data_IF_257759662758
#
_entry.id   IF_257759662758
#
_cell.length_a   1.000
_cell.length_b   1.000
_cell.length_c   1.000
_cell.angle_alpha   90.00
_cell.angle_beta   90.00
_cell.angle_gamma   90.00
#
_symmetry.space_group_name_H-M   'P 1'
#
loop_
_entity.id
_entity.type
_entity.pdbx_description
1 polymer ?
#
# COMPACT_ATOMS: atom_id res chain seq x y z
N UNK A 1 -26.85 -32.07 -28.19
CA UNK A 1 -26.91 -31.86 -26.82
C UNK A 1 -25.65 -30.76 -26.64
N UNK A 2 -26.34 -30.18 -25.71
CA UNK A 2 -25.49 -28.74 -25.49
C UNK A 2 -23.90 -29.11 -24.53
N UNK A 3 -23.09 -28.51 -25.41
CA UNK A 3 -22.05 -28.68 -24.65
C UNK A 3 -22.02 -27.64 -23.24
N UNK A 4 -21.85 -28.28 -22.08
CA UNK A 4 -21.55 -27.01 -20.66
C UNK A 4 -19.95 -27.11 -20.68
N UNK A 5 -19.84 -25.57 -21.07
CA UNK A 5 -18.30 -24.50 -20.56
C UNK A 5 -17.94 -24.99 -19.43
N UNK A 6 -17.39 -25.73 -18.90
CA UNK A 6 -16.66 -25.53 -17.42
C UNK A 6 -16.31 -24.12 -17.08
N UNK A 7 -16.19 -23.28 -16.20
CA UNK A 7 -15.65 -22.22 -15.45
C UNK A 7 -14.61 -23.13 -15.50
N UNK A 8 -13.28 -22.44 -16.27
CA UNK A 8 -11.98 -22.51 -15.64
C UNK A 8 -11.63 -20.86 -14.99
N UNK A 9 -11.38 -21.82 -13.50
CA UNK A 9 -11.01 -20.19 -12.42
C UNK A 9 -9.38 -20.74 -13.11
N UNK A 10 -9.09 -19.20 -13.60
CA UNK A 10 -7.52 -18.92 -13.34
C UNK A 10 -7.04 -18.69 -11.95
N UNK A 11 -6.63 -19.66 -11.68
CA UNK A 11 -5.69 -19.45 -10.02
C UNK A 11 -4.35 -18.26 -10.58
N UNK A 12 -4.02 -17.24 -9.95
CA UNK A 12 -3.00 -16.32 -9.94
C UNK A 12 -2.47 -16.80 -8.97
N UNK A 13 -1.28 -18.13 -9.30
CA UNK A 13 -0.56 -18.60 -8.13
C UNK A 13 0.67 -17.23 -7.53
N UNK A 14 0.47 -17.13 -6.40
CA UNK A 14 1.11 -16.01 -5.23
C UNK A 14 2.60 -16.76 -5.58
N UNK A 15 3.16 -15.55 -5.96
CA UNK A 15 5.25 -16.08 -6.54
C UNK A 15 5.57 -15.99 -4.63
N UNK A 16 6.03 -17.00 -4.45
CA UNK A 16 6.23 -17.42 -2.98
C UNK A 16 7.36 -16.74 -2.47
N UNK A 17 7.81 -15.43 -3.25
CA UNK A 17 9.41 -14.95 -2.66
C UNK A 17 9.27 -13.17 -2.19
N UNK A 18 7.77 -12.86 -2.93
CA UNK A 18 7.46 -11.53 -2.40
C UNK A 18 6.41 -11.37 -1.53
N UNK A 19 6.00 -10.81 -0.98
CA UNK A 19 5.29 -10.13 -0.19
C UNK A 19 4.08 -9.17 -1.07
N UNK A 20 2.74 -10.09 -1.71
CA UNK A 20 1.92 -8.72 -2.62
C UNK A 20 1.76 -7.40 -2.48
N UNK A 21 1.45 -6.45 -3.26
CA UNK A 21 1.52 -5.60 -2.41
C UNK A 21 -0.29 -5.34 -2.23
N UNK A 22 -0.70 -4.86 -1.18
CA UNK A 22 -1.96 -4.80 -0.43
C UNK A 22 -2.41 -3.54 -1.12
N UNK A 23 -3.72 -3.38 -1.42
CA UNK A 23 -3.85 -1.98 -1.97
C UNK A 23 -4.96 -1.72 -0.90
N UNK A 24 -5.11 -0.51 -0.83
CA UNK A 24 -5.94 0.78 0.00
C UNK A 24 -6.22 1.90 -0.71
N UNK A 25 -7.50 2.06 -0.07
CA UNK A 25 -8.43 3.38 -1.12
C UNK A 25 -8.79 4.14 0.40
N UNK A 26 -8.01 4.05 1.14
CA UNK A 26 -8.59 4.70 2.47
C UNK A 26 -7.58 4.87 3.88
N UNK A 27 -7.82 5.65 4.32
CA UNK A 27 -7.01 5.71 6.30
C UNK A 27 -6.43 4.81 6.74
N UNK A 28 -5.07 3.84 6.47
CA UNK A 28 -4.08 2.94 6.73
C UNK A 28 -3.28 3.37 7.50
N UNK A 29 -3.03 2.64 9.10
CA UNK A 29 -1.94 2.67 9.54
C UNK A 29 -0.59 2.01 9.11
N UNK A 30 -0.12 1.20 8.48
CA UNK A 30 1.37 0.48 8.16
C UNK A 30 2.10 -0.14 9.23
N UNK A 31 2.37 -1.35 8.46
CA UNK A 31 3.18 -1.90 9.35
C UNK A 31 4.64 -2.45 8.72
N UNK A 32 5.34 -2.94 9.85
CA UNK A 32 7.18 -2.88 9.18
C UNK A 32 6.76 -3.99 8.07
N UNK A 33 7.34 -3.98 7.12
CA UNK A 33 7.75 -5.16 5.96
C UNK A 33 6.18 -5.05 4.55
N UNK A 34 5.50 -3.71 5.34
CA UNK A 34 4.31 -3.92 4.26
C UNK A 34 4.46 -3.07 3.12
N UNK A 35 3.63 -4.00 1.95
CA UNK A 35 4.01 -3.45 0.96
C UNK A 35 2.53 -2.65 0.09
N UNK A 36 2.00 -1.67 0.25
CA UNK A 36 1.30 -0.76 -0.34
C UNK A 36 1.04 -0.19 -1.57
N UNK A 37 -0.13 -1.02 -2.18
CA UNK A 37 -0.72 0.14 -3.49
C UNK A 37 -1.52 1.28 -2.70
N UNK A 38 -1.53 1.94 -2.54
CA UNK A 38 -2.32 3.17 -2.37
C UNK A 38 -2.65 4.07 -3.35
N UNK A 39 -3.83 3.55 -3.84
CA UNK A 39 -5.28 3.98 -4.44
C UNK A 39 -5.64 5.20 -4.18
N UNK A 40 -5.81 6.25 -4.65
CA UNK A 40 -5.86 7.31 -4.91
C UNK A 40 -7.00 7.79 -5.63
N UNK A 41 -7.27 6.68 -6.41
CA UNK A 41 -8.73 7.26 -7.25
C UNK A 41 -10.00 7.78 -6.69
N UNK A 42 -10.57 7.46 -5.59
CA UNK A 42 -11.50 7.23 -4.50
C UNK A 42 -11.08 8.74 -3.93
N UNK A 43 -10.11 9.56 -3.75
CA UNK A 43 -9.73 10.73 -3.03
C UNK A 43 -8.67 10.69 -2.28
N UNK A 44 -8.27 11.87 -1.79
CA UNK A 44 -6.82 12.01 -1.04
C UNK A 44 -7.45 10.77 0.60
N UNK A 45 -6.08 10.50 0.91
CA UNK A 45 -6.42 10.00 2.38
C UNK A 45 -4.53 9.98 2.83
N UNK A 46 -4.95 9.23 4.11
CA UNK A 46 -3.71 9.19 4.88
C UNK A 46 -3.15 7.75 5.32
N UNK A 47 -1.52 7.56 4.78
CA UNK A 47 -1.44 6.49 5.49
C UNK A 47 -0.13 7.37 6.66
N UNK A 48 -0.80 6.24 7.72
CA UNK A 48 0.20 6.38 8.65
C UNK A 48 1.82 5.62 8.84
N UNK A 49 2.73 5.85 9.01
CA UNK A 49 3.81 4.38 9.48
C UNK A 49 3.96 3.85 11.05
N UNK A 50 4.27 3.19 10.80
CA UNK A 50 4.83 2.69 12.07
C UNK A 50 5.09 3.10 13.23
N UNK A 51 4.71 2.76 14.37
CA UNK A 51 5.16 4.18 15.68
C UNK A 51 6.24 3.15 15.99
N UNK A 52 6.47 2.60 15.45
CA UNK A 52 8.34 1.96 15.84
C UNK A 52 9.05 1.88 15.30
N UNK A 53 9.20 2.39 13.98
CA UNK A 53 9.98 1.33 12.93
C UNK A 53 11.62 1.16 14.09
N UNK A 54 11.66 -0.62 13.65
CA UNK A 54 13.34 -0.63 13.97
C UNK A 54 14.31 -0.69 12.82
N UNK A 55 15.54 -0.25 13.26
CA UNK A 55 16.47 -0.48 12.31
C UNK A 55 16.40 -1.40 11.43
N UNK A 56 16.64 -0.92 9.89
CA UNK A 56 16.52 -2.17 8.79
C UNK A 56 15.25 -2.72 8.62
N UNK A 57 14.14 -1.55 8.62
CA UNK A 57 12.66 -2.16 8.61
C UNK A 57 12.30 -0.85 7.45
N UNK A 58 11.77 -1.45 6.60
CA UNK A 58 11.41 -0.72 5.10
C UNK A 58 9.58 -0.89 5.34
N UNK A 59 8.60 -0.02 4.21
CA UNK A 59 7.54 0.20 3.96
C UNK A 59 7.30 0.58 2.77
N UNK A 60 7.49 -0.15 1.91
CA UNK A 60 7.15 -0.01 -0.05
C UNK A 60 5.88 0.59 -0.21
N UNK A 61 5.64 1.34 -0.80
CA UNK A 61 4.46 2.59 -0.77
C UNK A 61 4.56 3.02 -2.50
N UNK A 62 3.50 2.27 -3.17
CA UNK A 62 3.04 2.49 -5.26
C UNK A 62 1.97 2.97 -4.96
N UNK A 63 1.63 4.59 -5.45
CA UNK A 63 1.34 5.12 -5.93
C UNK A 63 -0.07 4.89 -7.12
N UNK A 64 -1.56 4.61 -7.13
CA UNK A 64 -2.40 4.92 -8.26
C UNK A 64 -3.36 5.81 -8.27
N UNK A 65 -3.35 6.46 -9.50
CA UNK A 65 -4.46 7.68 -9.49
C UNK A 65 -3.61 9.16 -9.67
N UNK A 66 -4.41 9.85 -9.87
CA UNK A 66 -3.85 11.34 -9.80
C UNK A 66 -4.29 12.01 -8.49
N UNK A 67 -4.58 11.26 -7.42
CA UNK A 67 -5.05 11.89 -5.80
C UNK A 67 -3.95 12.43 -5.45
N UNK A 68 -3.70 12.73 -4.38
CA UNK A 68 -2.64 12.80 -3.22
C UNK A 68 -2.81 11.44 -2.14
N UNK A 69 -1.99 10.98 -1.60
CA UNK A 69 -1.50 10.43 -0.43
C UNK A 69 -0.76 11.38 0.14
N UNK A 70 -1.22 11.05 1.55
CA UNK A 70 -0.63 11.67 2.68
C UNK A 70 -0.25 10.52 3.34
N UNK A 71 1.45 11.07 3.77
CA UNK A 71 2.40 9.72 4.52
C UNK A 71 2.89 10.42 5.68
N UNK A 72 2.25 10.36 6.64
CA UNK A 72 2.27 10.80 7.81
C UNK A 72 2.92 9.97 9.27
N UNK A 73 4.25 10.62 9.56
CA UNK A 73 5.43 10.19 9.77
C UNK A 73 5.69 8.94 11.37
N UNK A 74 4.58 8.51 11.75
CA UNK A 74 4.25 7.75 12.86
C UNK A 74 4.51 8.45 14.16
N UNK A 75 6.11 7.76 14.26
CA UNK A 75 7.09 8.37 15.59
C UNK A 75 7.94 8.74 15.51
N UNK A 76 8.45 8.80 14.32
CA UNK A 76 9.56 9.32 13.61
C UNK A 76 9.30 10.13 11.97
N UNK A 77 10.84 11.24 12.38
CA UNK A 77 11.16 12.16 11.12
C UNK A 77 10.99 11.67 9.92
N UNK A 78 10.30 11.76 9.31
CA UNK A 78 10.31 11.87 7.78
C UNK A 78 10.93 12.78 7.12
N UNK A 79 12.23 12.50 6.01
CA UNK A 79 13.37 13.13 6.13
C UNK A 79 13.73 14.14 6.68
N UNK A 80 13.49 14.16 8.12
CA UNK A 80 14.60 15.05 8.95
C UNK A 80 13.45 15.84 9.70
N UNK A 81 12.01 16.38 9.21
CA UNK A 81 11.20 16.82 9.45
C UNK A 81 9.79 15.90 10.44
N UNK A 82 9.27 16.77 11.24
CA UNK A 82 7.85 16.35 11.84
C UNK A 82 6.75 16.71 11.17
N UNK A 83 6.14 16.11 10.14
CA UNK A 83 5.37 16.87 9.34
C UNK A 83 4.88 15.64 8.58
N UNK A 84 3.36 15.28 8.35
CA UNK A 84 2.90 14.31 6.65
C UNK A 84 3.86 15.08 5.60
N UNK A 85 4.18 14.35 4.59
CA UNK A 85 4.54 14.70 3.42
C UNK A 85 3.48 14.55 2.31
N UNK A 86 3.17 14.93 1.76
CA UNK A 86 2.48 14.62 0.56
C UNK A 86 3.28 14.23 -0.49
N UNK A 87 2.59 12.73 -1.08
CA UNK A 87 3.14 12.12 -2.40
C UNK A 87 1.84 12.28 -3.45
N UNK A 88 2.13 13.55 -4.49
CA UNK A 88 1.72 13.49 -6.04
C UNK A 88 1.93 12.31 -6.54
N UNK A 89 0.77 11.50 -7.60
CA UNK A 89 0.67 11.05 -8.61
C UNK A 89 0.73 11.24 -9.79
#
# INVERSE_FOLDING_TARGET
MPISNPLVTVQFNSYQGLQPFQRKVANYSAVTGDRILADVTGGNWTLTLPQQPTYGQDVEILTRGTGTLTVSPGSAKLNGVNQPQAIAS
#
